data_IF_684332669139
#
_entry.id   IF_684332669139
#
_cell.length_a   1.000
_cell.length_b   1.000
_cell.length_c   1.000
_cell.angle_alpha   90.00
_cell.angle_beta   90.00
_cell.angle_gamma   90.00
#
_symmetry.space_group_name_H-M   'P 1'
#
loop_
_entity.id
_entity.type
_entity.pdbx_description
1 polymer ?
#
# COMPACT_ATOMS: atom_id res chain seq x y z
N UNK A 1 1.77 7.30 -39.26
CA UNK A 1 1.89 8.76 -38.24
C UNK A 1 0.72 9.19 -37.66
N UNK A 2 0.40 9.75 -36.90
CA UNK A 2 -0.70 10.39 -36.15
C UNK A 2 -1.17 11.43 -37.02
N UNK A 3 -1.79 12.08 -37.26
CA UNK A 3 -1.79 13.39 -37.33
C UNK A 3 -3.34 14.05 -36.79
N UNK A 4 -3.38 15.19 -37.23
CA UNK A 4 -4.29 16.40 -36.54
C UNK A 4 -5.82 16.23 -37.12
N UNK A 5 -5.72 15.67 -37.95
CA UNK A 5 -6.96 14.93 -39.12
C UNK A 5 -8.12 14.07 -38.27
N UNK A 6 -7.86 13.29 -37.49
CA UNK A 6 -8.97 12.25 -37.37
C UNK A 6 -8.31 12.11 -35.59
N UNK A 7 -9.22 12.22 -34.89
CA UNK A 7 -8.91 11.27 -33.57
C UNK A 7 -9.05 9.91 -33.03
N UNK A 8 -10.17 9.74 -34.46
CA UNK A 8 -10.31 7.72 -34.38
C UNK A 8 -9.28 7.13 -35.02
N UNK A 9 -8.73 8.20 -35.89
CA UNK A 9 -7.65 7.30 -36.90
C UNK A 9 -6.40 7.54 -35.71
N UNK A 10 -6.32 8.70 -34.91
CA UNK A 10 -5.11 7.96 -34.10
C UNK A 10 -5.41 7.38 -33.23
N UNK A 11 -6.59 7.27 -32.92
CA UNK A 11 -7.09 5.91 -31.42
C UNK A 11 -6.88 4.82 -31.80
N UNK A 12 -7.10 4.26 -33.52
CA UNK A 12 -7.04 2.68 -34.16
C UNK A 12 -5.42 2.59 -34.34
N UNK A 13 -4.34 3.49 -34.83
CA UNK A 13 -3.30 3.35 -34.47
C UNK A 13 -2.46 3.12 -33.46
N UNK A 14 -3.11 3.75 -32.33
CA UNK A 14 -2.14 3.70 -30.91
C UNK A 14 -2.73 2.72 -30.40
N UNK A 15 -3.89 2.00 -30.77
CA UNK A 15 -3.86 1.02 -30.31
C UNK A 15 -4.10 -0.36 -30.65
N UNK A 16 -3.67 -0.10 -32.00
CA UNK A 16 -2.98 -1.32 -33.12
C UNK A 16 -1.57 -1.52 -32.41
N UNK A 17 -0.53 -0.60 -32.13
CA UNK A 17 0.36 -0.23 -31.65
C UNK A 17 0.54 -0.86 -29.92
N UNK A 18 -0.30 -0.54 -29.50
CA UNK A 18 -0.15 -1.32 -28.27
C UNK A 18 -0.61 -2.98 -28.25
N UNK A 19 -0.97 -3.23 -29.00
CA UNK A 19 -1.53 -4.82 -29.15
C UNK A 19 -0.27 -5.33 -29.48
N UNK A 20 0.20 -4.80 -30.67
CA UNK A 20 1.70 -5.23 -31.13
C UNK A 20 2.82 -5.76 -30.74
N UNK A 21 2.82 -4.53 -29.26
CA UNK A 21 3.72 -4.23 -28.58
C UNK A 21 3.85 -5.52 -27.24
N UNK A 22 2.42 -5.97 -26.73
CA UNK A 22 1.47 -6.91 -26.18
C UNK A 22 1.92 -8.13 -26.47
N UNK A 23 1.79 -8.28 -27.75
CA UNK A 23 1.67 -9.28 -28.75
C UNK A 23 3.84 -9.93 -28.75
N UNK A 24 4.32 -8.94 -28.46
CA UNK A 24 6.10 -9.00 -28.83
C UNK A 24 6.51 -9.28 -27.53
N UNK A 25 6.01 -9.08 -26.57
CA UNK A 25 6.46 -9.39 -24.88
C UNK A 25 6.22 -11.26 -24.74
N UNK A 26 5.70 -11.50 -25.28
CA UNK A 26 4.79 -13.15 -25.10
C UNK A 26 6.42 -14.31 -25.46
N UNK A 27 6.46 -14.91 -24.51
CA UNK A 27 7.83 -15.74 -24.51
C UNK A 27 8.81 -14.94 -24.04
N UNK A 28 9.27 -13.62 -23.96
CA UNK A 28 9.92 -12.90 -23.59
C UNK A 28 10.42 -12.40 -21.86
N UNK A 29 11.08 -12.95 -21.57
CA UNK A 29 11.08 -12.90 -19.36
C UNK A 29 11.57 -12.00 -19.23
N UNK A 30 10.92 -10.48 -19.86
CA UNK A 30 11.10 -9.37 -19.17
C UNK A 30 9.90 -8.50 -18.50
N UNK A 31 9.13 -9.39 -18.05
CA UNK A 31 8.00 -8.32 -17.31
C UNK A 31 8.76 -7.81 -15.97
N UNK A 32 9.85 -8.18 -15.55
CA UNK A 32 10.15 -7.20 -14.11
C UNK A 32 10.65 -6.22 -14.54
N UNK A 33 10.86 -5.97 -16.02
CA UNK A 33 10.98 -4.37 -16.19
C UNK A 33 9.78 -3.55 -16.85
N UNK A 34 8.64 -3.90 -16.55
CA UNK A 34 7.77 -3.23 -16.87
C UNK A 34 7.23 -2.46 -15.91
N UNK A 35 6.74 -0.66 -16.13
CA UNK A 35 5.85 -0.13 -15.35
C UNK A 35 4.86 0.04 -15.55
N UNK A 36 3.88 -0.60 -14.83
CA UNK A 36 2.58 -0.15 -15.50
C UNK A 36 2.15 1.24 -14.89
N UNK A 37 2.93 1.69 -13.85
CA UNK A 37 2.26 2.94 -13.41
C UNK A 37 3.62 3.92 -13.63
N UNK A 38 2.96 5.09 -14.07
CA UNK A 38 3.43 6.33 -14.07
C UNK A 38 4.46 7.07 -13.19
N UNK A 39 5.63 7.46 -13.76
CA UNK A 39 6.43 7.99 -12.57
C UNK A 39 5.88 9.29 -11.37
N UNK A 40 4.84 10.34 -11.70
CA UNK A 40 4.06 11.40 -11.81
C UNK A 40 3.09 11.15 -11.01
N UNK A 41 2.33 9.59 -11.17
CA UNK A 41 1.11 9.04 -9.99
C UNK A 41 1.98 8.69 -9.03
N UNK A 42 1.09 9.52 -7.54
CA UNK A 42 1.79 8.37 -6.61
C UNK A 42 1.25 7.26 -6.32
N UNK A 43 2.16 6.33 -6.28
CA UNK A 43 2.18 5.25 -6.16
C UNK A 43 3.08 4.04 -5.10
N UNK A 44 2.89 3.37 -4.14
CA UNK A 44 3.56 2.78 -3.50
C UNK A 44 3.21 1.11 -3.38
N UNK A 45 2.93 0.33 -3.51
CA UNK A 45 2.20 -0.89 -3.76
C UNK A 45 3.26 -2.09 -3.96
N UNK A 46 2.62 -3.45 -3.19
CA UNK A 46 3.21 -4.72 -3.63
C UNK A 46 2.27 -5.39 -4.58
N UNK A 47 3.38 -5.55 -5.44
CA UNK A 47 3.00 -6.83 -6.29
C UNK A 47 3.34 -8.12 -6.00
N UNK A 48 2.63 -8.72 -6.10
CA UNK A 48 2.37 -9.77 -5.53
C UNK A 48 2.75 -11.19 -5.99
N UNK A 49 2.52 -11.32 -7.93
CA UNK A 49 2.91 -11.69 -8.56
C UNK A 49 4.65 -11.69 -8.94
N UNK A 50 5.39 -11.28 -8.80
CA UNK A 50 6.61 -10.71 -8.99
C UNK A 50 7.02 -10.63 -7.73
N UNK A 51 6.49 -10.65 -6.70
CA UNK A 51 7.59 -10.68 -5.08
C UNK A 51 8.10 -9.51 -4.97
N UNK A 52 7.39 -8.23 -4.94
CA UNK A 52 8.31 -7.19 -5.21
C UNK A 52 7.59 -5.93 -4.61
N UNK A 53 7.83 -4.92 -4.12
CA UNK A 53 7.62 -3.86 -4.01
C UNK A 53 8.41 -2.59 -4.43
N UNK A 54 6.99 -1.92 -5.37
CA UNK A 54 7.33 -0.44 -5.71
C UNK A 54 7.24 0.92 -5.18
N UNK A 55 7.95 1.57 -5.48
CA UNK A 55 7.49 3.34 -5.22
C UNK A 55 7.51 4.24 -6.19
N UNK A 56 6.77 4.62 -6.67
CA UNK A 56 7.09 5.65 -8.08
C UNK A 56 7.63 7.16 -7.87
N UNK A 57 8.36 7.92 -8.44
CA UNK A 57 9.26 9.37 -8.19
C UNK A 57 8.15 10.04 -7.34
N UNK A 58 6.78 10.38 -7.20
CA UNK A 58 6.03 11.20 -6.64
C UNK A 58 5.60 10.70 -5.30
N UNK A 59 5.98 9.46 -5.21
CA UNK A 59 5.15 9.40 -3.68
C UNK A 59 6.68 9.29 -2.91
N UNK A 60 7.61 9.32 -3.49
CA UNK A 60 9.69 9.10 -3.07
C UNK A 60 9.51 11.27 -2.56
N UNK A 61 8.42 11.59 -2.54
CA UNK A 61 8.46 13.45 -2.00
C UNK A 61 7.66 13.60 -0.59
N UNK A 62 8.17 14.89 -0.43
CA UNK A 62 7.67 15.70 0.78
C UNK A 62 5.79 15.81 0.46
N UNK A 63 4.96 15.39 1.28
CA UNK A 63 5.06 15.48 2.71
C UNK A 63 5.30 13.40 2.60
N UNK A 64 5.19 12.27 2.14
CA UNK A 64 5.44 11.04 2.00
C UNK A 64 7.03 10.74 2.72
N UNK A 65 7.75 11.29 1.97
CA UNK A 65 9.32 11.18 2.36
C UNK A 65 9.88 12.80 2.21
N UNK A 66 10.81 13.37 3.09
CA UNK A 66 11.34 14.50 2.76
C UNK A 66 13.07 13.71 3.35
N UNK A 67 14.11 13.95 3.04
CA UNK A 67 15.16 13.63 3.08
C UNK A 67 15.42 14.28 3.69
N UNK A 68 15.08 15.79 4.38
CA UNK A 68 15.53 16.65 5.33
C UNK A 68 15.14 16.33 6.63
N UNK A 69 13.92 15.31 6.53
CA UNK A 69 13.44 15.39 8.00
C UNK A 69 14.34 14.50 9.00
N UNK A 70 13.96 14.60 10.38
CA UNK A 70 14.64 13.29 10.98
C UNK A 70 14.06 12.47 10.86
N UNK A 71 15.41 11.27 10.94
CA UNK A 71 14.86 9.59 10.93
C UNK A 71 13.55 8.89 11.08
N UNK A 72 13.06 9.45 12.66
CA UNK A 72 11.78 9.03 12.98
C UNK A 72 10.63 9.25 12.16
N UNK A 73 10.67 10.61 11.93
CA UNK A 73 9.66 10.97 10.72
C UNK A 73 9.73 10.24 9.85
N UNK A 74 10.61 10.21 8.83
CA UNK A 74 10.53 9.44 7.24
C UNK A 74 9.88 8.11 7.87
N UNK A 75 10.60 7.38 8.64
CA UNK A 75 9.98 5.94 9.06
C UNK A 75 8.89 6.28 9.74
N UNK A 76 8.03 7.14 10.47
CA UNK A 76 6.72 7.23 10.62
C UNK A 76 6.20 7.46 9.59
N UNK A 77 6.03 8.00 8.72
CA UNK A 77 5.69 8.53 7.50
C UNK A 77 6.23 7.31 6.56
N UNK A 78 6.80 7.56 5.91
CA UNK A 78 7.03 6.34 4.62
C UNK A 78 7.48 4.90 4.83
N UNK A 79 8.35 5.09 6.00
CA UNK A 79 8.27 3.84 6.44
C UNK A 79 7.14 2.68 6.74
N UNK A 80 6.25 3.46 7.15
CA UNK A 80 5.07 2.99 7.55
C UNK A 80 4.24 2.24 6.71
N UNK A 81 4.30 3.18 5.97
CA UNK A 81 3.70 2.68 4.15
C UNK A 81 3.95 1.26 3.37
N UNK A 82 5.38 1.17 3.44
CA UNK A 82 6.53 0.53 3.00
C UNK A 82 5.68 -1.28 4.14
N UNK A 83 5.70 -0.77 5.21
CA UNK A 83 5.34 -1.74 6.19
C UNK A 83 4.13 -2.08 5.84
N UNK A 84 2.85 -1.37 5.58
CA UNK A 84 1.61 -2.12 4.82
C UNK A 84 1.58 -2.26 3.84
N UNK A 85 2.28 -2.11 2.90
CA UNK A 85 2.44 -2.63 1.70
C UNK A 85 2.66 -4.48 1.45
N UNK A 86 4.19 -4.33 2.05
CA UNK A 86 4.48 -5.35 3.04
C UNK A 86 3.97 -6.53 3.82
N UNK A 87 2.89 -5.99 4.51
CA UNK A 87 2.09 -6.97 4.66
C UNK A 87 0.99 -7.46 4.13
N UNK A 88 0.98 -6.92 3.03
CA UNK A 88 0.05 -7.64 2.27
C UNK A 88 0.43 -8.60 1.49
N UNK A 89 1.79 -9.11 1.61
CA UNK A 89 2.32 -9.96 1.27
C UNK A 89 2.11 -11.11 1.98
N UNK A 90 1.49 -11.50 3.02
CA UNK A 90 1.54 -12.46 4.14
C UNK A 90 0.14 -12.05 3.88
N UNK A 91 -0.66 -11.55 3.71
CA UNK A 91 -2.05 -11.26 4.24
C UNK A 91 -2.99 -10.80 3.57
N UNK A 92 -4.62 -11.48 3.51
CA UNK A 92 -5.44 -11.13 2.68
C UNK A 92 -5.10 -12.10 1.51
N UNK A 93 -5.10 -11.59 0.67
CA UNK A 93 -4.91 -12.64 -0.87
C UNK A 93 -3.53 -12.82 -0.90
N UNK A 94 -2.51 -12.05 -0.24
CA UNK A 94 -0.88 -12.87 -0.18
C UNK A 94 -0.49 -14.11 0.17
N UNK A 95 -1.33 -15.32 0.84
CA UNK A 95 -0.98 -16.38 1.50
C UNK A 95 -1.78 -17.10 0.31
N UNK A 96 -2.12 -16.47 -1.25
CA UNK A 96 -2.67 -17.33 -2.12
C UNK A 96 -1.63 -17.35 -3.50
N UNK A 97 -0.06 -16.87 -2.49
CA UNK A 97 0.76 -16.31 -3.75
C UNK A 97 2.06 -16.37 -3.46
N UNK A 98 2.44 -17.71 -3.59
CA UNK A 98 4.01 -17.65 -3.17
C UNK A 98 5.07 -16.83 -3.70
N UNK A 99 6.15 -16.86 -2.81
CA UNK A 99 7.40 -16.28 -3.26
C UNK A 99 7.89 -15.95 -4.71
N UNK A 100 7.38 -17.23 -5.63
CA UNK A 100 7.85 -16.89 -6.87
C UNK A 100 6.81 -16.76 -7.62
N UNK A 101 5.59 -16.27 -7.19
CA UNK A 101 4.47 -16.02 -7.99
C UNK A 101 3.25 -17.13 -8.35
N UNK A 102 3.77 -18.06 -7.79
CA UNK A 102 3.24 -19.46 -7.96
C UNK A 102 1.68 -19.19 -7.46
N UNK A 103 0.17 -19.61 -7.61
CA UNK A 103 -0.54 -19.68 -7.16
C UNK A 103 -0.81 -20.76 -6.09
N UNK A 104 -1.47 -20.53 -4.64
CA UNK A 104 -1.72 -21.98 -4.04
C UNK A 104 -1.64 -20.97 -2.33
N UNK A 105 -2.54 -22.18 -1.49
CA UNK A 105 -2.68 -21.41 -0.38
C UNK A 105 -1.19 -22.23 0.39
N UNK A 106 -0.69 -21.22 0.75
CA UNK A 106 0.86 -21.51 1.48
C UNK A 106 0.53 -21.70 3.16
N UNK A 107 -0.36 -21.34 3.48
CA UNK A 107 -0.90 -21.38 5.13
C UNK A 107 -1.34 -22.25 5.66
N UNK A 108 -0.90 -23.22 6.84
CA UNK A 108 -1.20 -23.89 7.56
C UNK A 108 -2.33 -23.76 8.13
N UNK A 109 -3.34 -24.60 8.23
CA UNK A 109 -4.96 -24.96 9.36
C UNK A 109 -3.84 -23.73 10.60
N UNK A 110 -2.93 -24.39 11.14
CA UNK A 110 -2.81 -23.62 12.20
C UNK A 110 -2.39 -22.19 12.29
N UNK A 111 -1.58 -21.78 11.25
CA UNK A 111 -1.22 -20.37 10.45
C UNK A 111 -2.29 -19.34 10.39
N UNK A 112 -3.63 -20.18 10.00
CA UNK A 112 -5.08 -19.92 9.75
C UNK A 112 -5.99 -19.45 10.65
N UNK A 113 -5.74 -20.88 11.99
CA UNK A 113 -6.46 -20.04 12.89
C UNK A 113 -5.50 -19.20 14.17
N UNK A 114 -3.94 -19.02 14.05
CA UNK A 114 -3.85 -17.92 14.83
C UNK A 114 -3.50 -16.65 14.22
N UNK A 115 -3.98 -16.53 13.03
CA UNK A 115 -4.21 -15.20 12.36
C UNK A 115 -5.71 -14.84 12.75
N UNK A 116 -6.56 -15.87 12.17
CA UNK A 116 -7.63 -15.64 12.57
C UNK A 116 -8.03 -15.21 14.78
N UNK A 117 -7.24 -15.46 15.31
CA UNK A 117 -7.51 -15.37 16.96
C UNK A 117 -6.76 -13.80 17.27
N UNK A 118 -5.86 -13.66 15.82
CA UNK A 118 -4.90 -12.15 16.39
C UNK A 118 -5.94 -11.17 16.01
N UNK A 119 -6.72 -11.25 14.79
CA UNK A 119 -6.92 -10.32 13.45
C UNK A 119 -9.03 -10.34 14.33
N UNK A 120 -9.03 -11.19 15.15
CA UNK A 120 -11.09 -10.82 15.69
C UNK A 120 -10.83 -10.24 15.78
N UNK A 121 -9.96 -9.61 17.13
CA UNK A 121 -10.21 -8.49 18.18
C UNK A 121 -10.39 -7.41 17.55
N UNK A 122 -9.44 -7.08 16.26
CA UNK A 122 -9.35 -6.14 15.68
C UNK A 122 -10.31 -5.06 15.11
N UNK A 123 -11.12 -6.44 14.55
CA UNK A 123 -12.36 -6.34 13.29
C UNK A 123 -13.41 -5.54 14.43
N UNK A 124 -13.62 -6.36 15.99
CA UNK A 124 -14.40 -5.82 16.62
C UNK A 124 -14.20 -4.67 16.82
N UNK A 125 -12.98 -4.06 17.46
CA UNK A 125 -12.60 -2.65 18.09
C UNK A 125 -12.95 -1.75 16.62
N UNK A 126 -12.88 -2.05 15.72
CA UNK A 126 -12.92 -1.03 14.36
C UNK A 126 -14.66 -0.56 14.66
N UNK A 127 -15.18 -1.66 14.58
CA UNK A 127 -16.44 -1.86 14.26
C UNK A 127 -17.15 -1.02 15.93
N UNK A 128 -16.52 -0.58 16.38
CA UNK A 128 -16.56 0.51 17.83
C UNK A 128 -16.35 2.18 17.12
N UNK A 129 -16.37 2.26 16.62
CA UNK A 129 -15.29 3.67 15.84
C UNK A 129 -17.05 4.28 15.35
N UNK A 130 -16.82 5.19 15.18
CA UNK A 130 -18.11 6.21 14.80
C UNK A 130 -17.82 6.67 13.55
N UNK A 131 -17.79 6.91 12.05
CA UNK A 131 -17.47 8.20 11.78
C UNK A 131 -17.64 9.84 12.11
N UNK A 132 -16.20 10.21 11.40
CA UNK A 132 -16.48 11.94 12.80
C UNK A 132 -17.95 12.56 11.93
N UNK A 133 -18.19 12.48 10.38
CA UNK A 133 -18.97 13.49 10.13
C UNK A 133 -20.32 12.67 10.05
N UNK A 134 -20.47 11.53 10.96
CA UNK A 134 -22.06 10.99 11.29
C UNK A 134 -21.63 10.12 12.44
N UNK A 135 -21.63 10.41 13.79
CA UNK A 135 -21.59 9.41 14.91
C UNK A 135 -23.15 8.49 14.84
N UNK A 136 -23.85 8.49 14.36
CA UNK A 136 -24.44 7.64 14.02
C UNK A 136 -24.00 6.17 13.32
N UNK A 137 -23.38 6.13 12.48
CA UNK A 137 -23.09 5.44 11.44
C UNK A 137 -21.45 4.95 12.07
N UNK A 138 -21.14 3.33 12.02
CA UNK A 138 -20.05 3.01 12.43
C UNK A 138 -18.81 2.39 11.44
N UNK A 139 -17.89 2.53 11.77
CA UNK A 139 -17.14 1.35 10.76
C UNK A 139 -17.60 0.57 10.66
N UNK A 140 -17.32 -0.56 9.24
CA UNK A 140 -17.33 -1.86 9.30
C UNK A 140 -16.19 -2.44 9.33
N UNK A 141 -15.73 -2.67 10.49
CA UNK A 141 -14.96 -3.57 10.98
C UNK A 141 -14.31 -5.18 10.36
N UNK A 142 -15.05 -5.43 9.69
CA UNK A 142 -14.96 -6.66 9.03
C UNK A 142 -14.48 -6.61 7.81
N UNK A 143 -15.61 -5.52 6.96
CA UNK A 143 -15.18 -5.46 6.24
C UNK A 143 -13.88 -4.69 5.72
N UNK A 144 -13.50 -3.77 6.67
CA UNK A 144 -12.01 -3.15 6.60
C UNK A 144 -10.88 -4.06 7.26
N UNK A 145 -11.24 -4.90 7.81
CA UNK A 145 -10.06 -5.44 8.44
C UNK A 145 -8.71 -5.99 7.89
N UNK A 146 -8.82 -6.43 6.08
CA UNK A 146 -7.24 -6.51 6.21
C UNK A 146 -6.57 -5.21 5.58
N UNK A 147 -7.25 -3.75 5.61
CA UNK A 147 -6.66 -2.99 5.59
C UNK A 147 -6.04 -2.08 6.63
N UNK A 148 -7.05 -2.92 7.99
CA UNK A 148 -6.80 -1.95 9.98
C UNK A 148 -5.72 -3.10 10.17
N UNK A 149 -5.37 -4.32 9.51
CA UNK A 149 -4.09 -5.14 9.91
C UNK A 149 -2.88 -4.80 8.93
N UNK A 150 -3.09 -4.25 7.88
CA UNK A 150 -1.95 -3.70 6.83
C UNK A 150 -1.05 -2.04 7.79
N UNK A 151 -2.15 -1.82 8.23
CA UNK A 151 -1.62 -0.05 9.06
C UNK A 151 -1.09 -0.79 10.14
N UNK A 152 -1.93 -1.54 10.77
CA UNK A 152 -1.15 -1.82 11.98
C UNK A 152 -0.03 -2.07 12.09
N UNK A 153 0.44 -3.45 11.62
CA UNK A 153 1.23 -4.36 10.85
C UNK A 153 2.41 -3.12 10.42
N UNK A 154 2.02 -2.27 9.72
CA UNK A 154 2.84 -1.50 9.21
C UNK A 154 3.68 -0.25 10.07
N UNK A 155 3.04 0.37 11.18
CA UNK A 155 3.47 0.85 11.91
C UNK A 155 4.20 0.16 12.57
N UNK A 156 3.94 -0.94 13.39
CA UNK A 156 4.58 -1.98 14.07
C UNK A 156 5.96 -2.52 13.70
N UNK A 157 6.02 -2.68 12.12
CA UNK A 157 7.40 -2.92 11.51
C UNK A 157 8.42 -1.61 11.37
N UNK A 158 7.65 -0.86 10.81
CA UNK A 158 8.22 0.50 10.65
C UNK A 158 8.93 0.97 11.74
N UNK A 159 8.34 1.32 13.03
CA UNK A 159 8.34 1.49 14.26
C UNK A 159 9.81 0.74 14.90
N UNK A 160 9.87 -1.01 15.37
CA UNK A 160 10.85 -1.82 15.28
C UNK A 160 11.82 -1.53 14.19
N UNK A 161 11.97 -1.40 13.32
CA UNK A 161 13.21 -0.81 12.13
C UNK A 161 13.70 0.34 12.82
N UNK A 162 13.23 1.31 12.91
CA UNK A 162 13.45 2.40 13.84
C UNK A 162 14.42 1.95 14.57
N UNK A 163 13.65 1.20 15.51
CA UNK A 163 14.13 0.87 17.06
C UNK A 163 15.44 0.20 16.62
N UNK A 164 15.82 -0.80 16.04
CA UNK A 164 16.92 -1.46 15.15
C UNK A 164 18.24 -0.58 14.84
N UNK A 165 17.82 0.80 13.72
CA UNK A 165 18.38 1.66 13.46
C UNK A 165 19.08 2.55 14.15
N UNK A 166 18.12 3.21 15.52
CA UNK A 166 18.72 3.71 16.11
C UNK A 166 18.02 3.03 18.01
N UNK A 167 19.04 2.78 18.16
CA UNK A 167 18.63 1.34 19.61
C UNK A 167 18.53 2.78 21.03
N UNK A 168 19.10 3.87 20.80
CA UNK A 168 18.85 4.97 21.62
C UNK A 168 17.47 5.61 21.70
N UNK A 169 16.54 5.53 20.89
CA UNK A 169 15.63 6.27 20.68
C UNK A 169 14.98 6.55 21.29
N UNK A 170 14.97 8.44 21.60
CA UNK A 170 14.09 8.92 22.42
C UNK A 170 12.82 8.84 22.43
N UNK A 171 12.05 9.53 23.87
CA UNK A 171 10.81 9.77 23.54
C UNK A 171 10.50 10.90 22.60
N UNK A 172 10.78 11.72 22.39
CA UNK A 172 10.78 12.60 21.51
C UNK A 172 10.56 12.00 20.01
N UNK A 173 11.72 11.11 19.69
CA UNK A 173 11.56 10.11 18.62
C UNK A 173 10.47 9.56 18.24
N UNK A 174 10.25 8.87 19.56
CA UNK A 174 8.77 7.84 19.07
C UNK A 174 7.92 9.41 19.12
N UNK A 175 7.63 10.32 19.79
CA UNK A 175 6.34 11.34 19.06
C UNK A 175 6.50 11.87 17.54
N UNK A 176 7.80 11.89 17.24
CA UNK A 176 7.76 12.72 15.84
C UNK A 176 7.56 11.50 14.93
N UNK A 177 8.09 10.08 15.51
CA UNK A 177 7.03 8.98 14.48
C UNK A 177 5.58 9.07 14.01
N UNK A 178 4.94 8.78 15.21
CA UNK A 178 3.56 8.99 15.09
C UNK A 178 2.90 10.35 15.09
N UNK A 179 3.65 11.46 15.23
CA UNK A 179 3.21 12.44 14.55
C UNK A 179 3.27 12.23 12.80
N UNK A 180 4.43 11.85 12.71
CA UNK A 180 4.55 11.91 11.08
C UNK A 180 3.66 10.81 10.42
N UNK A 181 3.65 9.82 11.04
CA UNK A 181 2.57 9.03 10.58
C UNK A 181 0.86 9.35 10.54
N UNK A 182 0.40 9.89 11.69
CA UNK A 182 -0.68 10.68 12.03
C UNK A 182 -0.70 11.76 10.42
N UNK A 183 0.42 12.59 10.37
CA UNK A 183 0.19 13.46 9.11
C UNK A 183 0.09 12.84 7.74
N UNK A 184 0.72 12.04 7.37
CA UNK A 184 0.04 11.30 5.99
C UNK A 184 -1.09 10.77 5.50
N UNK A 185 -1.98 10.49 6.43
CA UNK A 185 -3.19 10.49 6.37
C UNK A 185 -4.13 11.74 6.81
N UNK A 186 -3.67 13.50 7.29
CA UNK A 186 -4.34 14.46 7.17
C UNK A 186 -5.27 14.81 5.72
N UNK A 187 -6.55 14.48 5.61
CA UNK A 187 -7.66 14.88 4.72
C UNK A 187 -8.22 15.60 5.34
N UNK A 188 -9.03 16.06 4.37
CA UNK A 188 -10.38 17.24 4.56
C UNK A 188 -11.36 16.65 3.43
N UNK A 189 -12.18 15.88 3.70
CA UNK A 189 -13.26 15.27 2.77
C UNK A 189 -14.68 16.23 2.86
N UNK A 190 -15.31 16.31 1.31
CA UNK A 190 -16.82 16.41 1.03
C UNK A 190 -17.07 15.95 2.42
N UNK A 191 -18.84 16.40 2.46
CA UNK A 191 -19.72 15.61 3.32
C UNK A 191 -20.22 14.03 2.75
N UNK A 192 -19.82 14.48 1.10
CA UNK A 192 -20.52 13.19 0.34
C UNK A 192 -19.30 12.34 0.21
N UNK A 193 -18.05 12.53 0.05
CA UNK A 193 -16.85 11.72 0.35
C UNK A 193 -16.70 11.16 1.45
N UNK A 194 -17.02 12.16 2.47
CA UNK A 194 -16.86 10.90 3.86
C UNK A 194 -18.38 9.99 4.21
N UNK A 195 -19.30 9.93 3.18
CA UNK A 195 -20.34 9.20 3.66
C UNK A 195 -20.08 7.73 2.75
N UNK A 196 -19.26 7.96 1.47
CA UNK A 196 -18.79 6.41 0.95
C UNK A 196 -17.97 5.71 1.69
#
# INVERSE_FOLDING_TARGET
PMGRGSFGGNMLIASTWHHREEMRRIGRGNADRRWDVRPQHPALSYDLAHNRLFATAAVLQAPVLDDKDAAAAQYGAFGALVGHELTNAVSGRGHYVDGNGNLGDWWTPGTASAWATRTGPLSARYSGFAYPADPARKVDGARTLEKNIADVSGVELAWAAYQKAEPKASKADRERFFRAWSGVWRQQLSPAAASE
#
